data_IF_062783808753
#
_entry.id   IF_062783808753
#
_cell.length_a   1.000
_cell.length_b   1.000
_cell.length_c   1.000
_cell.angle_alpha   90.00
_cell.angle_beta   90.00
_cell.angle_gamma   90.00
#
_symmetry.space_group_name_H-M   'P 1'
#
loop_
_entity.id
_entity.type
_entity.pdbx_description
1 polymer ?
#
# COMPACT_ATOMS: atom_id res chain seq x y z
N UNK A 1 29.72 1.38 -32.22
CA UNK A 1 30.24 1.75 -30.45
C UNK A 1 29.07 2.75 -30.11
N UNK A 2 28.94 4.25 -30.20
CA UNK A 2 27.62 4.86 -29.51
C UNK A 2 26.18 3.79 -29.24
N UNK A 3 26.20 4.09 -30.45
CA UNK A 3 24.76 3.29 -30.38
C UNK A 3 24.45 1.64 -29.59
N UNK A 4 25.13 1.25 -29.38
CA UNK A 4 25.13 -0.02 -28.51
C UNK A 4 25.16 0.40 -27.64
N UNK A 5 26.02 1.38 -26.79
CA UNK A 5 25.90 1.71 -25.43
C UNK A 5 24.88 2.38 -25.17
N UNK A 6 23.74 3.58 -25.83
CA UNK A 6 22.35 3.64 -26.08
C UNK A 6 21.47 2.37 -26.47
N UNK A 7 21.67 1.56 -26.84
CA UNK A 7 20.59 0.11 -26.87
C UNK A 7 21.03 -0.43 -25.02
N UNK A 8 21.77 -0.31 -24.79
CA UNK A 8 22.40 -1.08 -23.13
C UNK A 8 21.41 -0.64 -22.28
N UNK A 9 21.38 1.03 -22.25
CA UNK A 9 20.71 1.84 -21.31
C UNK A 9 19.27 1.71 -21.10
N UNK A 10 18.38 1.80 -22.26
CA UNK A 10 17.20 1.33 -22.82
C UNK A 10 16.63 0.18 -22.27
N UNK A 11 17.45 -0.88 -22.35
CA UNK A 11 17.55 -2.41 -21.93
C UNK A 11 17.19 -2.54 -20.15
N UNK A 12 18.30 -1.44 -19.72
CA UNK A 12 18.00 -1.55 -18.17
C UNK A 12 17.02 -0.86 -17.45
N UNK A 13 16.50 0.12 -18.46
CA UNK A 13 15.23 0.92 -17.82
C UNK A 13 14.00 0.15 -17.85
N UNK A 14 13.95 -1.04 -18.58
CA UNK A 14 13.15 -2.32 -18.54
C UNK A 14 12.61 -2.73 -17.32
N UNK A 15 13.39 -3.06 -16.49
CA UNK A 15 13.94 -4.33 -15.53
C UNK A 15 12.80 -3.57 -14.09
N UNK A 16 12.36 -2.33 -14.21
CA UNK A 16 11.56 -1.52 -13.14
C UNK A 16 9.96 -2.05 -13.13
N UNK A 17 9.52 -2.95 -14.26
CA UNK A 17 8.38 -2.56 -14.07
C UNK A 17 7.56 -4.13 -13.28
N UNK A 18 7.85 -4.45 -11.85
CA UNK A 18 7.23 -5.47 -11.13
C UNK A 18 5.89 -4.98 -10.57
N UNK A 19 5.07 -5.89 -11.21
CA UNK A 19 3.32 -5.78 -10.76
C UNK A 19 3.61 -6.36 -8.99
N UNK A 20 2.85 -5.29 -8.35
CA UNK A 20 2.99 -5.13 -6.96
C UNK A 20 2.11 -6.61 -6.52
N UNK A 21 3.02 -8.00 -6.36
CA UNK A 21 2.31 -8.79 -5.43
C UNK A 21 1.86 -8.40 -4.02
N UNK A 22 0.58 -9.04 -3.63
CA UNK A 22 0.45 -9.00 -2.39
C UNK A 22 1.63 -9.99 -1.72
N UNK A 23 1.84 -8.95 -0.66
CA UNK A 23 3.04 -10.09 0.45
C UNK A 23 2.23 -11.23 1.36
N UNK A 24 3.09 -12.34 1.32
CA UNK A 24 2.55 -13.86 1.99
C UNK A 24 2.38 -12.81 3.61
N UNK A 25 1.14 -13.83 3.88
CA UNK A 25 0.63 -13.81 5.48
C UNK A 25 2.04 -13.82 6.37
N UNK A 26 3.07 -14.52 5.96
CA UNK A 26 4.58 -15.00 6.77
C UNK A 26 5.37 -13.81 6.89
N UNK A 27 5.21 -12.76 5.55
CA UNK A 27 6.09 -11.74 5.85
C UNK A 27 5.69 -10.51 6.08
N UNK A 28 3.94 -10.03 6.54
CA UNK A 28 3.46 -9.65 6.79
C UNK A 28 3.53 -9.69 8.34
N UNK A 29 3.18 -10.81 9.10
CA UNK A 29 3.86 -11.40 10.43
C UNK A 29 5.22 -10.53 10.99
N UNK A 30 5.75 -11.19 10.06
CA UNK A 30 7.41 -10.15 10.49
C UNK A 30 7.81 -8.60 10.40
N UNK A 31 6.91 -8.67 9.19
CA UNK A 31 7.32 -6.80 8.92
C UNK A 31 6.46 -5.87 10.12
N UNK A 32 5.66 -6.74 10.87
CA UNK A 32 4.21 -6.36 11.75
C UNK A 32 3.94 -4.82 11.54
N UNK A 33 3.61 -5.12 9.77
CA UNK A 33 2.50 -4.01 8.87
C UNK A 33 1.71 -4.36 8.34
N UNK A 34 0.28 -3.96 8.47
CA UNK A 34 -0.68 -3.98 7.36
C UNK A 34 -0.88 -3.09 6.55
N UNK A 35 -0.29 -2.81 4.99
CA UNK A 35 -1.05 -2.01 4.67
C UNK A 35 -2.75 -2.56 3.85
N UNK A 36 -3.56 -1.40 4.25
CA UNK A 36 -5.01 -1.78 3.76
C UNK A 36 -5.21 -0.14 2.61
N UNK A 37 -5.82 -0.39 1.47
CA UNK A 37 -6.31 0.33 0.43
C UNK A 37 -7.68 0.82 0.66
N UNK A 38 -7.64 2.25 0.99
CA UNK A 38 -9.03 2.96 0.97
C UNK A 38 -9.05 3.90 0.66
N UNK A 39 -10.47 4.63 -0.27
CA UNK A 39 -10.70 5.31 -1.22
C UNK A 39 -10.67 7.38 -1.04
N UNK A 40 -10.84 6.79 0.55
CA UNK A 40 -10.73 8.10 1.39
C UNK A 40 -11.91 9.22 1.06
N UNK A 41 -12.88 8.84 0.25
CA UNK A 41 -14.33 9.80 -0.06
C UNK A 41 -15.30 9.20 0.11
N UNK A 42 -15.32 8.21 0.25
CA UNK A 42 -16.42 7.03 0.69
C UNK A 42 -16.94 6.72 2.02
N UNK A 43 -17.96 7.73 2.33
CA UNK A 43 -18.54 8.28 3.60
C UNK A 43 -19.84 7.12 3.57
N UNK A 44 -19.73 6.47 4.38
CA UNK A 44 -19.41 6.53 6.00
C UNK A 44 -18.18 5.41 5.82
N UNK A 45 -18.12 4.77 5.26
CA UNK A 45 -16.96 3.57 4.59
C UNK A 45 -15.65 4.20 5.70
N UNK A 46 -15.24 5.09 4.58
CA UNK A 46 -13.47 5.12 4.87
C UNK A 46 -13.57 7.02 3.95
N UNK A 47 -13.48 7.62 4.45
CA UNK A 47 -13.46 9.52 4.07
C UNK A 47 -12.73 10.14 5.19
N UNK A 48 -12.10 11.34 4.41
CA UNK A 48 -11.67 12.39 5.41
C UNK A 48 -12.81 13.21 5.88
N UNK A 49 -12.78 14.00 7.21
CA UNK A 49 -13.67 14.31 8.34
C UNK A 49 -13.17 15.83 7.52
N UNK A 50 -13.68 17.35 8.15
CA UNK A 50 -13.36 18.31 8.14
C UNK A 50 -11.90 18.90 8.68
N UNK A 51 -11.62 17.87 9.50
CA UNK A 51 -10.11 18.02 9.96
C UNK A 51 -9.00 17.40 9.03
N UNK A 52 -9.70 16.92 8.04
CA UNK A 52 -8.75 15.96 6.98
C UNK A 52 -7.87 15.03 7.75
N UNK A 53 -9.09 14.48 8.16
CA UNK A 53 -8.45 12.83 8.85
C UNK A 53 -9.30 11.82 7.98
N UNK A 54 -8.70 10.47 7.84
CA UNK A 54 -9.58 9.94 7.34
C UNK A 54 -10.07 8.80 8.70
N UNK A 55 -11.22 8.74 8.38
CA UNK A 55 -12.25 7.68 9.60
C UNK A 55 -13.33 6.90 8.76
N UNK A 56 -13.89 6.40 9.46
CA UNK A 56 -15.23 5.42 8.91
C UNK A 56 -14.96 4.36 9.45
N UNK A 57 -16.07 3.60 9.30
CA UNK A 57 -16.42 2.01 9.55
C UNK A 57 -15.15 1.22 9.21
N UNK A 58 -14.58 1.52 7.80
CA UNK A 58 -13.33 0.44 7.73
C UNK A 58 -12.46 0.54 8.37
N UNK A 59 -11.86 1.76 8.58
CA UNK A 59 -11.04 2.69 9.41
C UNK A 59 -10.94 1.92 10.81
N UNK A 60 -11.68 2.06 11.45
CA UNK A 60 -12.58 1.56 12.96
C UNK A 60 -11.99 -0.21 13.05
N UNK A 61 -12.57 -1.00 12.16
CA UNK A 61 -12.65 -2.24 11.61
C UNK A 61 -10.87 -2.30 11.37
N UNK A 62 -9.69 -1.69 10.51
CA UNK A 62 -8.92 -2.01 10.30
C UNK A 62 -7.59 -1.92 11.51
N UNK A 63 -8.43 -0.65 12.21
CA UNK A 63 -7.14 -0.99 13.39
C UNK A 63 -7.63 -1.47 14.13
N UNK A 64 -8.88 -2.61 14.46
CA UNK A 64 -9.68 -2.84 15.11
C UNK A 64 -8.68 -4.69 15.01
N UNK A 65 -8.58 -4.72 14.11
CA UNK A 65 -7.76 -6.15 12.76
C UNK A 65 -6.69 -6.34 13.03
N UNK A 66 -5.56 -4.94 13.32
CA UNK A 66 -4.49 -4.53 13.44
C UNK A 66 -4.21 -4.94 15.20
N UNK A 67 -4.44 -4.53 15.66
CA UNK A 67 -4.81 -4.93 17.46
C UNK A 67 -5.03 -6.29 17.52
N UNK A 68 -6.08 -7.20 16.66
CA UNK A 68 -6.17 -8.21 17.04
C UNK A 68 -4.88 -9.13 16.34
N UNK A 69 -4.28 -9.15 15.72
CA UNK A 69 -3.29 -9.28 15.08
C UNK A 69 -1.85 -9.11 15.35
N UNK A 70 -1.49 -8.00 16.14
CA UNK A 70 -0.53 -7.54 17.04
C UNK A 70 0.18 -6.88 15.53
N UNK A 71 -0.41 -6.05 14.53
CA UNK A 71 -0.01 -5.31 13.62
C UNK A 71 0.06 -3.99 13.01
N UNK A 72 0.61 -3.51 12.71
CA UNK A 72 0.41 -1.80 12.70
C UNK A 72 -0.21 -2.03 11.34
N UNK A 73 -0.93 -1.10 11.60
CA UNK A 73 -1.56 -0.14 10.25
C UNK A 73 -1.34 0.19 9.36
N UNK A 74 -0.78 0.55 7.99
CA UNK A 74 -0.85 1.54 7.68
C UNK A 74 -1.81 1.79 6.01
N UNK A 75 -2.72 2.63 6.33
CA UNK A 75 -3.97 3.22 5.02
C UNK A 75 -2.66 3.77 3.80
N UNK A 76 -3.33 2.91 2.67
CA UNK A 76 -2.62 3.61 1.64
C UNK A 76 -4.24 4.21 0.58
N UNK A 77 -3.66 5.02 -0.32
CA UNK A 77 -5.07 5.54 -1.20
C UNK A 77 -4.98 4.17 -2.65
N UNK A 78 -6.15 3.48 -2.59
CA UNK A 78 -6.53 2.75 -3.08
C UNK A 78 -6.94 3.30 -4.71
#
# INVERSE_FOLDING_TARGET
MKKVYFMFVILLSLSGIHSAMAKPWQEIKESKELRVGVPGDYAPLAFHNRQNKLIGFDIDMAYSLGKALHLNILFVPS
#
